data_IF_651153181278
#
_entry.id   IF_651153181278
#
_cell.length_a   1.000
_cell.length_b   1.000
_cell.length_c   1.000
_cell.angle_alpha   90.00
_cell.angle_beta   90.00
_cell.angle_gamma   90.00
#
_symmetry.space_group_name_H-M   'P 1'
#
loop_
_entity.id
_entity.type
_entity.pdbx_description
1 polymer ?
#
# COMPACT_ATOMS: atom_id res chain seq x y z
N UNK A 1 -6.97 -76.28 26.47
CA UNK A 1 -5.91 -74.96 26.67
C UNK A 1 -7.10 -73.89 26.16
N UNK A 2 -7.69 -73.09 27.46
CA UNK A 2 -8.33 -71.72 26.99
C UNK A 2 -7.16 -70.76 26.78
N UNK A 3 -7.50 -69.72 26.30
CA UNK A 3 -7.09 -68.15 26.40
C UNK A 3 -7.65 -67.07 25.59
N UNK A 4 -8.81 -66.46 25.61
CA UNK A 4 -8.53 -64.91 25.27
C UNK A 4 -8.10 -64.33 24.62
N UNK A 5 -9.03 -63.50 23.23
CA UNK A 5 -8.40 -62.55 22.94
C UNK A 5 -8.00 -61.24 23.74
N UNK A 6 -7.03 -60.62 23.49
CA UNK A 6 -6.58 -59.87 24.06
C UNK A 6 -6.43 -58.39 23.32
N UNK A 7 -7.53 -57.47 22.96
CA UNK A 7 -7.15 -56.63 22.38
C UNK A 7 -5.88 -55.57 22.36
N UNK A 8 -5.76 -54.97 21.99
CA UNK A 8 -4.36 -54.15 22.04
C UNK A 8 -4.53 -53.10 22.35
N UNK A 9 -3.88 -52.36 23.24
CA UNK A 9 -4.17 -51.11 23.92
C UNK A 9 -3.19 -50.19 22.96
N UNK A 10 -3.60 -49.10 21.96
CA UNK A 10 -3.15 -47.94 21.09
C UNK A 10 -3.73 -46.66 21.71
N UNK A 11 -2.53 -46.42 22.54
CA UNK A 11 -2.30 -45.08 23.07
C UNK A 11 -2.30 -44.19 21.97
N UNK A 12 -2.77 -43.29 21.30
CA UNK A 12 -2.47 -42.27 20.50
C UNK A 12 -2.47 -40.79 21.08
N UNK A 13 -0.93 -40.90 21.37
CA UNK A 13 0.09 -39.43 21.71
C UNK A 13 -0.43 -38.22 21.02
N UNK A 14 -0.77 -37.59 21.91
CA UNK A 14 -1.30 -36.11 21.24
C UNK A 14 -0.08 -35.35 20.69
N UNK A 15 0.28 -35.33 18.66
CA UNK A 15 1.10 -34.62 18.96
C UNK A 15 1.12 -33.05 19.41
N UNK A 16 1.95 -32.77 20.11
CA UNK A 16 2.53 -31.04 20.89
C UNK A 16 2.59 -30.91 18.74
N UNK A 17 1.76 -29.68 18.51
CA UNK A 17 2.05 -28.89 17.28
C UNK A 17 3.48 -28.10 17.83
N UNK A 18 4.53 -27.77 17.23
CA UNK A 18 5.79 -27.14 18.08
C UNK A 18 5.78 -25.46 17.53
N UNK A 19 5.95 -25.02 18.95
CA UNK A 19 6.39 -23.82 18.77
C UNK A 19 6.45 -23.13 17.39
N UNK A 20 5.86 -21.86 17.04
CA UNK A 20 6.09 -21.17 16.49
C UNK A 20 7.20 -20.07 16.45
N UNK A 21 8.63 -20.85 17.06
CA UNK A 21 9.92 -20.14 17.50
C UNK A 21 10.15 -19.19 15.92
N UNK A 22 10.28 -18.46 15.35
CA UNK A 22 11.22 -17.34 14.74
C UNK A 22 11.79 -18.18 13.32
N UNK A 23 10.91 -17.47 12.38
CA UNK A 23 11.30 -17.43 10.68
C UNK A 23 12.16 -16.09 10.68
N UNK A 24 13.29 -15.66 10.37
CA UNK A 24 14.42 -14.75 10.30
C UNK A 24 13.68 -13.84 9.10
N UNK A 25 13.90 -12.41 9.84
CA UNK A 25 14.84 -11.15 8.93
C UNK A 25 13.88 -10.70 7.43
N UNK A 26 12.96 -10.86 7.11
CA UNK A 26 12.56 -9.47 5.97
C UNK A 26 12.99 -8.36 6.16
N UNK A 27 14.30 -7.72 5.76
CA UNK A 27 14.43 -6.32 5.54
C UNK A 27 13.37 -6.07 4.18
N UNK A 28 12.66 -5.34 3.99
CA UNK A 28 12.14 -5.16 2.49
C UNK A 28 10.93 -4.07 2.53
N UNK A 29 10.10 -4.46 3.22
CA UNK A 29 8.62 -3.75 3.19
C UNK A 29 8.10 -2.67 4.22
N UNK A 30 8.10 -1.98 4.25
CA UNK A 30 7.73 -0.45 4.93
C UNK A 30 6.40 -0.78 5.44
N UNK A 31 5.62 -0.65 6.43
CA UNK A 31 4.57 -0.89 6.65
C UNK A 31 3.65 0.40 6.34
N UNK A 32 2.06 0.38 5.63
CA UNK A 32 1.52 1.67 5.31
C UNK A 32 0.90 2.33 6.47
N UNK A 33 0.63 3.65 6.18
CA UNK A 33 0.64 4.91 7.50
C UNK A 33 0.19 3.82 8.84
N UNK A 34 -1.36 3.44 8.40
CA UNK A 34 -2.49 2.82 9.14
C UNK A 34 -2.16 1.89 10.07
N UNK A 35 -1.07 1.02 9.05
CA UNK A 35 -0.26 -0.20 9.75
C UNK A 35 0.39 0.06 10.82
N UNK A 36 1.65 0.83 10.50
CA UNK A 36 2.76 1.72 11.24
C UNK A 36 1.99 2.27 12.67
N UNK A 37 0.76 3.07 12.65
CA UNK A 37 0.33 3.33 13.95
C UNK A 37 -0.57 2.21 14.61
N UNK A 38 -1.09 1.77 13.76
CA UNK A 38 -1.74 0.33 14.70
C UNK A 38 -0.53 -0.82 15.65
N UNK A 39 0.93 -0.83 14.74
CA UNK A 39 2.12 -1.51 15.26
C UNK A 39 2.41 -0.75 16.60
N UNK A 40 2.50 0.77 16.32
CA UNK A 40 2.80 1.59 17.45
C UNK A 40 2.48 1.44 19.06
N UNK A 41 0.66 1.49 18.26
CA UNK A 41 -0.20 0.88 19.48
C UNK A 41 -0.28 -0.08 19.97
N UNK A 42 0.00 -1.67 19.58
CA UNK A 42 0.48 -2.62 19.86
C UNK A 42 1.87 -2.79 20.67
N UNK A 43 2.47 -2.28 20.05
CA UNK A 43 3.87 -2.10 20.82
C UNK A 43 3.80 -1.21 22.45
N UNK A 44 3.26 -0.33 22.29
CA UNK A 44 3.10 0.67 23.37
C UNK A 44 2.27 -0.33 24.30
N UNK A 45 1.13 -1.24 24.23
CA UNK A 45 0.50 -1.80 25.17
C UNK A 45 1.48 -3.30 25.63
N UNK A 46 2.18 -4.12 24.66
CA UNK A 46 2.78 -5.13 25.17
C UNK A 46 4.17 -4.20 26.64
N UNK A 47 4.81 -3.12 26.30
CA UNK A 47 5.48 -2.60 26.84
C UNK A 47 4.60 -1.93 28.12
N UNK A 48 3.72 -1.66 28.29
CA UNK A 48 2.82 -1.42 30.04
C UNK A 48 2.13 -2.16 30.32
N UNK A 49 2.23 -3.49 29.79
CA UNK A 49 2.32 -4.47 30.28
C UNK A 49 3.46 -5.28 31.51
N UNK A 50 4.59 -5.06 30.47
CA UNK A 50 6.01 -5.48 31.17
C UNK A 50 6.58 -3.89 32.02
N UNK A 51 5.54 -3.06 32.71
CA UNK A 51 5.69 -2.27 33.81
C UNK A 51 6.28 -1.06 33.10
N UNK A 52 6.80 -0.87 31.65
CA UNK A 52 7.49 0.15 30.58
C UNK A 52 6.41 0.92 29.82
N UNK A 53 5.90 2.42 30.87
CA UNK A 53 5.04 3.02 30.86
C UNK A 53 5.94 4.29 29.89
N UNK A 54 5.26 4.30 27.91
CA UNK A 54 5.62 4.68 26.75
C UNK A 54 4.25 6.18 26.40
N UNK A 55 4.95 7.32 26.09
CA UNK A 55 3.86 7.86 25.65
C UNK A 55 3.58 7.11 24.04
N UNK A 56 2.28 7.66 23.45
CA UNK A 56 2.51 7.79 22.13
C UNK A 56 3.59 7.77 20.97
N UNK A 57 4.10 8.96 21.09
CA UNK A 57 5.29 9.50 20.61
C UNK A 57 6.14 8.83 20.56
N UNK A 58 6.78 8.41 21.86
CA UNK A 58 7.96 7.30 21.93
C UNK A 58 7.98 6.06 21.59
N UNK A 59 6.70 5.30 21.33
CA UNK A 59 6.17 3.95 20.51
C UNK A 59 6.38 4.17 19.37
N UNK A 60 5.75 5.23 18.86
CA UNK A 60 6.16 5.96 17.03
C UNK A 60 7.76 5.94 16.90
N UNK A 61 8.30 6.61 17.61
CA UNK A 61 10.10 6.89 17.58
C UNK A 61 10.62 5.21 17.51
N UNK A 62 10.47 4.11 18.60
CA UNK A 62 10.59 3.26 18.94
C UNK A 62 10.69 2.14 17.82
N UNK A 63 9.47 2.37 16.73
CA UNK A 63 8.83 1.65 15.68
C UNK A 63 10.02 2.00 14.53
N UNK A 64 9.89 3.30 14.43
CA UNK A 64 10.94 3.92 13.05
C UNK A 64 12.68 3.21 13.29
N UNK A 65 12.78 3.36 14.47
CA UNK A 65 14.04 2.81 15.08
C UNK A 65 14.30 1.44 14.75
N UNK A 66 13.18 0.41 15.07
CA UNK A 66 13.09 -1.12 14.63
C UNK A 66 13.25 -1.71 13.03
N UNK A 67 12.32 -0.45 12.22
CA UNK A 67 12.78 -0.07 10.65
C UNK A 67 14.00 0.46 10.11
N UNK A 68 15.22 1.10 11.35
CA UNK A 68 16.24 1.31 10.78
C UNK A 68 16.12 2.98 10.27
N UNK A 69 15.45 3.33 10.76
CA UNK A 69 15.05 5.18 10.47
C UNK A 69 15.24 5.48 12.07
N UNK A 70 16.24 7.11 11.20
CA UNK A 70 16.88 7.71 12.71
C UNK A 70 15.18 8.14 13.48
N UNK A 71 14.01 9.00 13.18
CA UNK A 71 12.82 9.09 13.92
C UNK A 71 11.69 8.77 12.82
N UNK A 72 10.70 8.96 14.23
CA UNK A 72 9.56 8.75 13.07
C UNK A 72 8.74 9.71 11.96
N UNK A 73 9.17 11.03 11.98
CA UNK A 73 9.33 12.06 10.65
C UNK A 73 9.83 11.30 9.69
N UNK A 74 11.15 10.64 9.60
CA UNK A 74 11.98 10.02 8.69
C UNK A 74 10.55 8.91 8.06
N UNK A 75 10.69 8.21 9.38
CA UNK A 75 10.27 6.68 8.75
C UNK A 75 8.69 6.81 8.18
N UNK A 76 7.90 8.11 8.89
CA UNK A 76 6.48 8.27 8.24
C UNK A 76 6.71 8.57 6.79
N UNK A 77 7.74 9.61 6.12
CA UNK A 77 7.94 10.19 5.29
C UNK A 77 8.41 9.21 3.90
N UNK A 78 8.98 8.09 4.74
CA UNK A 78 9.19 7.33 3.62
C UNK A 78 7.91 6.33 3.24
N UNK A 79 7.06 5.79 4.65
CA UNK A 79 5.90 4.70 4.44
C UNK A 79 4.33 6.12 3.46
N UNK A 80 5.08 7.40 3.79
CA UNK A 80 3.56 8.58 3.10
C UNK A 80 3.86 8.42 2.27
N UNK A 81 5.31 8.17 1.19
CA UNK A 81 5.93 8.53 0.43
C UNK A 81 6.11 7.56 -1.15
N UNK A 82 5.22 6.61 -0.46
CA UNK A 82 4.92 5.37 -1.60
C UNK A 82 4.02 5.08 -2.17
N UNK A 83 3.69 5.04 -3.99
CA UNK A 83 2.85 5.15 -4.47
C UNK A 83 2.16 4.32 -4.01
N UNK A 84 0.53 4.61 -4.57
CA UNK A 84 -0.60 3.23 -4.07
C UNK A 84 -0.14 1.91 -4.60
N UNK A 85 -0.01 0.40 -4.35
CA UNK A 85 0.39 -0.85 -4.52
C UNK A 85 -0.24 -0.86 -6.13
N UNK A 86 -1.29 -0.27 -6.20
CA UNK A 86 -1.97 -0.41 -7.73
C UNK A 86 -0.97 0.41 -8.73
N UNK A 87 -0.53 1.31 -8.24
CA UNK A 87 0.61 2.26 -8.73
C UNK A 87 1.80 1.39 -9.31
N UNK A 88 1.85 0.58 -9.92
CA UNK A 88 3.13 -0.03 -10.32
C UNK A 88 2.71 -0.30 -12.14
N UNK A 89 4.20 0.42 -12.55
CA UNK A 89 4.21 -0.20 -14.22
C UNK A 89 3.86 -1.44 -14.15
N UNK A 90 2.98 -1.47 -15.25
CA UNK A 90 1.98 -2.38 -15.84
C UNK A 90 0.89 -2.83 -15.37
N UNK A 91 0.42 -2.29 -14.24
CA UNK A 91 -0.76 -1.76 -13.63
C UNK A 91 -2.02 -1.40 -14.56
N UNK A 92 -2.82 -2.24 -14.69
CA UNK A 92 -4.20 -1.04 -14.92
C UNK A 92 -4.89 -0.21 -14.31
N UNK A 93 -5.28 0.72 -14.86
CA UNK A 93 -6.26 2.08 -13.76
C UNK A 93 -7.10 2.18 -14.41
N UNK A 94 -8.01 2.91 -14.20
CA UNK A 94 -9.22 3.35 -14.54
C UNK A 94 -9.73 4.70 -14.11
N UNK A 95 -10.06 5.88 -14.64
CA UNK A 95 -10.22 7.44 -14.43
C UNK A 95 -10.69 7.90 -15.05
N UNK A 96 -10.85 9.32 -15.10
CA UNK A 96 -11.20 10.45 -16.20
C UNK A 96 -10.08 11.11 -16.16
N UNK A 97 -9.94 11.79 -17.54
CA UNK A 97 -8.76 12.39 -17.79
C UNK A 97 -9.93 13.89 -18.43
N UNK A 98 -9.90 14.83 -18.38
CA UNK A 98 -10.60 16.33 -18.91
C UNK A 98 -11.72 15.55 -18.54
N UNK A 99 -12.72 14.90 -17.37
CA UNK A 99 -13.93 14.86 -17.69
C UNK A 99 -14.57 13.32 -18.64
N UNK A 100 -13.17 12.27 -19.63
CA UNK A 100 -13.56 11.54 -20.30
C UNK A 100 -13.05 10.28 -19.14
N UNK A 101 -13.62 9.30 -19.28
CA UNK A 101 -13.39 7.81 -18.67
C UNK A 101 -12.37 7.81 -20.01
N UNK A 102 -11.56 6.26 -18.87
CA UNK A 102 -10.09 5.93 -19.54
C UNK A 102 -10.05 4.60 -19.18
N UNK A 103 -9.98 3.48 -20.12
CA UNK A 103 -8.69 2.24 -19.35
C UNK A 103 -7.79 2.74 -19.60
N UNK A 104 -6.58 2.68 -18.57
CA UNK A 104 -5.02 2.54 -18.80
C UNK A 104 -3.97 1.91 -18.43
N UNK A 105 -3.08 1.82 -18.95
CA UNK A 105 -1.72 0.32 -18.23
C UNK A 105 -0.93 2.26 -18.15
N UNK A 106 -0.66 1.35 -16.56
CA UNK A 106 0.79 2.60 -16.34
C UNK A 106 1.61 1.82 -16.92
N UNK A 107 2.38 2.49 -17.78
CA UNK A 107 3.55 2.30 -18.37
C UNK A 107 5.12 2.57 -17.20
N UNK A 108 5.14 3.57 -16.47
CA UNK A 108 5.76 4.18 -15.59
C UNK A 108 5.07 5.13 -14.48
N UNK A 109 5.87 5.13 -13.46
CA UNK A 109 5.56 5.75 -12.16
C UNK A 109 6.94 6.74 -11.44
N UNK A 110 6.84 8.00 -11.99
CA UNK A 110 8.12 8.33 -11.16
C UNK A 110 7.81 9.61 -10.24
N UNK A 111 8.38 9.77 -8.90
CA UNK A 111 8.14 10.32 -8.10
C UNK A 111 8.56 11.82 -8.20
N UNK A 112 7.66 12.43 -7.94
CA UNK A 112 8.55 13.86 -8.37
C UNK A 112 8.99 14.95 -6.91
N UNK A 113 7.61 14.54 -5.86
CA UNK A 113 8.04 15.21 -5.13
C UNK A 113 7.20 14.57 -3.80
N UNK A 114 7.19 14.74 -2.47
CA UNK A 114 6.87 14.08 -1.38
C UNK A 114 5.11 13.90 -1.51
N UNK A 115 4.42 12.35 -2.11
CA UNK A 115 2.97 11.74 -2.01
C UNK A 115 2.60 12.81 -3.24
N UNK A 116 3.67 13.05 -4.63
CA UNK A 116 3.28 13.38 -5.85
C UNK A 116 4.37 12.68 -6.71
N UNK A 117 2.82 12.16 -7.43
CA UNK A 117 3.84 10.65 -8.74
C UNK A 117 3.41 11.60 -9.92
N UNK A 118 4.10 11.02 -10.68
CA UNK A 118 4.21 11.66 -12.25
C UNK A 118 3.83 9.73 -12.68
N UNK A 119 2.75 9.89 -13.70
CA UNK A 119 2.19 8.78 -14.36
C UNK A 119 2.33 9.21 -15.38
N UNK A 120 2.70 7.65 -16.33
CA UNK A 120 3.07 7.56 -17.91
C UNK A 120 2.04 6.66 -18.05
N UNK A 121 0.40 7.40 -18.56
CA UNK A 121 -0.47 6.09 -19.01
C UNK A 121 -0.66 6.05 -20.27
N UNK A 122 -0.96 4.44 -20.63
CA UNK A 122 -1.20 4.09 -22.09
C UNK A 122 -2.13 3.75 -22.30
N UNK A 123 -3.42 4.32 -23.02
CA UNK A 123 -4.58 4.29 -22.79
C UNK A 123 -5.03 3.15 -23.75
N UNK A 124 -5.99 2.12 -23.39
CA UNK A 124 -6.04 1.11 -24.34
C UNK A 124 -6.86 1.50 -25.65
N UNK A 125 -8.04 2.18 -25.25
CA UNK A 125 -8.80 2.93 -26.69
C UNK A 125 -8.11 4.38 -26.60
N UNK A 126 -8.08 5.16 -27.79
CA UNK A 126 -8.01 6.26 -27.80
C UNK A 126 -8.94 7.10 -27.37
N UNK A 127 -8.67 7.90 -26.47
CA UNK A 127 -9.82 8.57 -25.87
C UNK A 127 -9.63 10.32 -26.72
N UNK A 128 -10.56 10.62 -27.19
CA UNK A 128 -10.50 11.66 -27.62
C UNK A 128 -10.87 13.02 -26.08
N UNK A 129 -9.29 13.65 -26.56
CA UNK A 129 -9.88 14.43 -24.84
C UNK A 129 -10.05 15.76 -24.99
N UNK A 130 -10.97 15.94 -26.34
CA UNK A 130 -11.87 17.26 -26.56
C UNK A 130 -13.41 16.99 -26.28
N UNK A 131 -14.34 18.25 -25.59
CA UNK A 131 -15.58 17.51 -25.31
C UNK A 131 -16.36 18.70 -26.53
N UNK A 132 -15.44 19.32 -27.25
CA UNK A 132 -16.34 20.05 -28.35
C UNK A 132 -16.44 19.22 -29.69
N UNK A 133 -17.59 19.23 -30.49
CA UNK A 133 -17.65 18.62 -31.58
C UNK A 133 -16.89 19.27 -32.68
N UNK A 134 -16.04 19.99 -32.41
CA UNK A 134 -15.36 21.04 -33.72
C UNK A 134 -13.90 20.80 -33.58
N UNK A 135 -13.48 19.64 -32.96
CA UNK A 135 -12.30 19.27 -32.77
C UNK A 135 -11.70 18.06 -32.43
N UNK A 136 -11.24 17.32 -32.67
CA UNK A 136 -10.62 15.70 -32.13
C UNK A 136 -9.33 15.64 -31.70
N UNK A 137 -8.79 15.47 -30.42
CA UNK A 137 -7.73 15.06 -29.81
C UNK A 137 -7.52 13.55 -29.56
N UNK A 138 -6.97 12.52 -30.25
CA UNK A 138 -7.03 11.35 -30.12
C UNK A 138 -5.28 11.15 -28.68
N UNK A 139 -5.64 10.99 -27.77
CA UNK A 139 -4.60 10.68 -26.87
C UNK A 139 -4.73 8.93 -26.38
N UNK A 140 -3.94 8.34 -27.26
CA UNK A 140 -3.50 6.83 -26.61
C UNK A 140 -2.18 6.85 -25.33
N UNK A 141 -1.77 7.74 -25.29
CA UNK A 141 -0.88 8.13 -24.32
C UNK A 141 -0.75 9.42 -23.63
N UNK A 142 -1.21 9.62 -21.54
CA UNK A 142 -1.31 10.70 -21.03
C UNK A 142 -0.17 10.71 -20.19
N UNK A 143 0.57 11.53 -20.23
CA UNK A 143 1.41 11.77 -19.03
C UNK A 143 0.45 12.79 -17.83
N UNK A 144 0.34 12.42 -16.80
CA UNK A 144 -0.21 13.17 -16.12
C UNK A 144 0.45 12.92 -14.22
N UNK A 145 0.69 14.55 -13.30
CA UNK A 145 1.24 14.17 -12.43
C UNK A 145 -0.16 14.35 -11.30
N UNK A 146 -0.08 13.03 -10.18
CA UNK A 146 -1.28 13.08 -9.40
C UNK A 146 -0.91 13.25 -8.25
N UNK A 147 -1.81 13.83 -6.97
CA UNK A 147 -1.21 13.59 -5.54
C UNK A 147 -1.92 11.97 -4.91
N UNK A 148 -1.88 12.28 -3.90
CA UNK A 148 -2.18 11.57 -2.47
C UNK A 148 -3.29 11.03 -2.68
N UNK A 149 -3.99 12.13 -3.77
CA UNK A 149 -5.66 11.54 -3.40
C UNK A 149 -5.95 11.16 -4.77
N UNK A 150 -5.38 10.38 -5.88
CA UNK A 150 -5.19 9.89 -6.87
C UNK A 150 -5.71 11.31 -7.77
N UNK A 151 -5.44 12.73 -7.92
CA UNK A 151 -6.21 13.90 -8.78
C UNK A 151 -4.82 14.73 -8.69
N UNK A 152 -5.05 14.98 -10.15
CA UNK A 152 -4.02 15.80 -10.55
C UNK A 152 -4.26 17.64 -9.91
N UNK A 153 -3.11 18.11 -10.08
CA UNK A 153 -3.43 19.29 -9.64
C UNK A 153 -3.77 20.54 -10.58
N UNK A 154 -3.55 20.29 -11.93
CA UNK A 154 -4.36 20.85 -12.75
C UNK A 154 -5.72 21.11 -13.09
N UNK A 155 -6.61 21.62 -12.93
CA UNK A 155 -7.77 21.90 -13.06
C UNK A 155 -8.04 22.56 -14.50
N UNK A 156 -9.50 22.05 -15.15
CA UNK A 156 -9.98 22.59 -15.95
C UNK A 156 -10.81 23.75 -15.33
N UNK A 157 -11.01 25.10 -16.70
CA UNK A 157 -11.69 26.02 -16.60
C UNK A 157 -12.88 25.87 -15.45
N UNK A 158 -13.35 24.56 -15.41
CA UNK A 158 -14.51 23.95 -14.80
C UNK A 158 -14.43 23.85 -13.58
N UNK A 159 -13.36 23.62 -12.58
CA UNK A 159 -12.47 23.25 -11.26
C UNK A 159 -12.38 22.19 -11.54
N UNK A 160 -12.73 21.14 -12.37
CA UNK A 160 -12.22 19.78 -12.21
C UNK A 160 -11.16 19.36 -12.55
N UNK A 161 -10.34 18.37 -11.72
CA UNK A 161 -9.32 18.15 -12.34
C UNK A 161 -8.77 17.62 -13.44
N UNK A 162 -7.64 17.75 -14.01
CA UNK A 162 -7.15 17.25 -15.82
C UNK A 162 -7.59 15.54 -15.47
N UNK A 163 -7.08 15.08 -14.67
CA UNK A 163 -6.52 13.71 -13.92
C UNK A 163 -7.37 13.04 -13.01
N UNK A 164 -7.90 12.43 -12.89
CA UNK A 164 -8.53 11.61 -11.84
C UNK A 164 -8.21 9.85 -11.74
N UNK A 165 -8.09 9.23 -10.78
CA UNK A 165 -7.43 7.93 -11.08
C UNK A 165 -8.63 7.79 -10.17
N UNK A 166 -9.10 6.57 -9.97
CA UNK A 166 -10.30 5.16 -9.59
C UNK A 166 -9.16 4.59 -8.77
N UNK A 167 -9.36 4.24 -7.30
CA UNK A 167 -8.72 3.52 -6.39
C UNK A 167 -9.14 2.94 -6.06
#
# INVERSE_FOLDING_TARGET
MPFSLITSSGTSHAPLAPDHGESPRRAGELPTLTKAKDQAKRLRAGLAESGTDLSHAQALELLAHQHGFRDWNTFHAAIGNRPPEDWAPGGRVTGSYLSQPFVATILSVGRVQPGWFCLVLDLEEAVDVVAFDSFSNFRKRIRGIVGPQATSRERTSDGQPHLVLDL
#
